data_IF_757956591589
#
_entry.id   IF_757956591589
#
_cell.length_a   1.000
_cell.length_b   1.000
_cell.length_c   1.000
_cell.angle_alpha   90.00
_cell.angle_beta   90.00
_cell.angle_gamma   90.00
#
_symmetry.space_group_name_H-M   'P 1'
#
loop_
_entity.id
_entity.type
_entity.pdbx_description
1 polymer ?
#
# COMPACT_ATOMS: atom_id res chain seq x y z
N UNK A 1 -5.15 -11.29 14.30
CA UNK A 1 -4.26 -10.74 13.60
C UNK A 1 -4.38 -10.15 12.41
N UNK A 2 -4.00 -8.53 12.18
CA UNK A 2 -4.67 -7.44 11.29
C UNK A 2 -3.16 -7.29 10.53
N UNK A 3 -2.84 -8.33 10.03
CA UNK A 3 -0.90 -8.46 9.46
C UNK A 3 -1.14 -7.67 7.64
N UNK A 4 -0.63 -6.65 7.40
CA UNK A 4 0.04 -6.37 5.98
C UNK A 4 -0.33 -8.02 4.95
N UNK A 5 0.30 -8.49 5.43
CA UNK A 5 1.01 -9.68 4.74
C UNK A 5 -0.75 -9.99 4.06
N UNK A 6 -1.06 -10.86 5.36
CA UNK A 6 -2.14 -11.36 4.90
C UNK A 6 -3.75 -10.71 4.06
N UNK A 7 -3.47 -9.70 4.34
CA UNK A 7 -4.52 -8.53 3.59
C UNK A 7 -4.15 -8.44 2.34
N UNK A 8 -2.86 -8.30 1.81
CA UNK A 8 -2.12 -8.05 0.64
C UNK A 8 -1.97 -9.50 -0.37
N UNK A 9 -1.94 -10.67 0.37
CA UNK A 9 -1.98 -11.79 0.09
C UNK A 9 -3.76 -12.30 -0.30
N UNK A 10 -4.50 -11.95 -0.15
CA UNK A 10 -5.62 -11.87 -0.14
C UNK A 10 -6.68 -11.36 -1.66
N UNK A 11 -5.74 -10.04 -1.13
CA UNK A 11 -6.14 -8.61 -2.44
C UNK A 11 -5.71 -9.44 -3.60
N UNK A 12 -3.84 -9.83 -3.59
CA UNK A 12 -3.41 -10.57 -4.43
C UNK A 12 -4.04 -11.68 -5.40
N UNK A 13 -4.36 -12.43 -4.26
CA UNK A 13 -4.97 -13.85 -5.25
C UNK A 13 -6.16 -13.24 -5.60
N UNK A 14 -7.13 -12.71 -5.45
CA UNK A 14 -8.21 -11.94 -6.07
C UNK A 14 -8.18 -11.04 -7.37
N UNK A 15 -7.18 -10.54 -7.26
CA UNK A 15 -6.47 -10.03 -8.43
C UNK A 15 -5.24 -10.14 -9.12
N UNK A 16 -5.20 -10.89 -9.61
CA UNK A 16 -3.96 -11.99 -10.43
C UNK A 16 -3.18 -11.14 -11.45
N UNK A 17 -3.91 -10.06 -11.74
CA UNK A 17 -3.54 -9.12 -12.98
C UNK A 17 -2.91 -7.63 -12.17
N UNK A 18 -3.23 -7.25 -10.93
CA UNK A 18 -2.64 -6.37 -9.96
C UNK A 18 -1.21 -6.32 -10.45
N UNK A 19 -1.26 -4.60 -10.29
CA UNK A 19 0.60 -4.96 -9.51
C UNK A 19 0.52 -5.32 -8.28
N UNK A 20 1.88 -5.63 -7.88
CA UNK A 20 2.24 -5.62 -6.48
C UNK A 20 2.04 -4.04 -5.80
N UNK A 21 2.55 -2.96 -6.18
CA UNK A 21 1.78 -1.86 -5.73
C UNK A 21 0.50 -1.34 -5.64
N UNK A 22 -0.26 -1.95 -6.18
CA UNK A 22 -1.71 -1.59 -6.11
C UNK A 22 -1.99 -2.32 -5.48
N UNK A 23 -2.01 -3.64 -5.27
CA UNK A 23 -1.95 -4.68 -4.08
C UNK A 23 -1.61 -4.36 -2.78
N UNK A 24 -0.85 -3.88 -2.85
CA UNK A 24 -0.10 -3.52 -1.77
C UNK A 24 -0.80 -1.98 -0.78
N UNK A 25 -1.56 -1.18 -1.91
CA UNK A 25 -1.78 0.05 -1.50
C UNK A 25 -3.40 -0.37 -1.29
N UNK A 26 -3.91 -1.16 -1.82
CA UNK A 26 -4.97 -1.73 -1.55
C UNK A 26 -5.11 -2.44 0.33
N UNK A 27 -4.29 -2.89 0.49
CA UNK A 27 -4.05 -3.96 1.60
C UNK A 27 -3.89 -2.82 2.76
N UNK A 28 -3.35 -1.28 2.81
CA UNK A 28 -2.96 -0.06 4.01
C UNK A 28 -4.09 0.74 3.82
N UNK A 29 -4.81 0.72 2.56
CA UNK A 29 -5.97 1.81 2.49
C UNK A 29 -7.31 1.74 3.85
N UNK A 30 -7.03 2.99 3.71
CA UNK A 30 -8.30 2.74 4.90
C UNK A 30 -8.15 2.17 6.62
N UNK A 31 -6.64 2.28 6.97
CA UNK A 31 -6.02 0.75 7.16
C UNK A 31 -5.01 1.79 8.38
N UNK A 32 -4.61 2.14 9.55
CA UNK A 32 -4.14 2.64 10.65
C UNK A 32 -2.78 2.03 10.63
N UNK A 33 -2.12 1.54 9.78
CA UNK A 33 -1.02 1.04 10.11
C UNK A 33 0.15 2.01 10.19
N UNK A 34 1.30 1.53 10.81
CA UNK A 34 2.30 2.45 11.51
C UNK A 34 3.25 2.90 9.65
N UNK A 35 3.97 3.92 10.01
CA UNK A 35 4.78 4.15 8.58
C UNK A 35 6.39 3.07 8.93
N UNK A 36 6.25 2.55 9.77
CA UNK A 36 7.68 1.24 10.25
C UNK A 36 7.20 -0.01 9.62
N UNK A 37 6.04 -0.09 9.73
CA UNK A 37 4.73 -1.35 9.22
C UNK A 37 5.14 -1.05 8.28
N UNK A 38 4.58 0.26 7.35
CA UNK A 38 4.13 0.04 5.98
C UNK A 38 5.54 -0.23 5.23
N UNK A 39 6.68 0.79 5.74
CA UNK A 39 7.95 0.73 4.59
C UNK A 39 8.85 -0.90 4.76
N UNK A 40 8.11 -1.62 6.13
CA UNK A 40 9.17 -2.92 6.48
C UNK A 40 8.30 -4.01 5.18
N UNK A 41 6.99 -3.76 5.25
CA UNK A 41 6.16 -4.55 4.14
C UNK A 41 6.14 -4.63 2.65
N UNK A 42 5.95 -2.71 2.46
CA UNK A 42 6.61 -2.53 1.02
C UNK A 42 7.78 -3.02 0.42
N UNK A 43 8.77 -3.33 1.57
CA UNK A 43 10.25 -3.76 0.74
C UNK A 43 10.39 -5.32 0.79
N UNK A 44 9.27 -5.61 1.06
CA UNK A 44 9.17 -7.37 1.69
C UNK A 44 8.03 -7.79 0.50
N UNK A 45 6.86 -7.44 -0.02
CA UNK A 45 5.74 -7.45 -0.48
C UNK A 45 5.96 -7.01 -1.90
N UNK A 46 6.60 -5.33 -2.25
CA UNK A 46 6.81 -4.58 -3.03
C UNK A 46 7.90 -5.42 -4.06
N UNK A 47 7.88 -5.42 -5.14
CA UNK A 47 8.73 -6.04 -5.96
C UNK A 47 10.27 -5.04 -6.30
N UNK A 48 10.96 -5.19 -6.04
CA UNK A 48 12.23 -4.71 -5.84
C UNK A 48 12.86 -4.06 -7.06
N UNK A 49 12.72 -4.90 -8.13
CA UNK A 49 12.72 -4.26 -9.62
C UNK A 49 12.25 -3.31 -9.89
N UNK A 50 10.96 -2.95 -9.57
CA UNK A 50 9.98 -2.06 -10.28
C UNK A 50 10.22 -0.50 -10.25
N UNK A 51 11.05 -0.39 -8.83
CA UNK A 51 11.34 1.16 -8.63
C UNK A 51 12.91 1.94 -8.12
N UNK A 52 13.32 2.49 -8.70
CA UNK A 52 14.64 3.37 -8.30
C UNK A 52 14.64 3.59 -6.79
N UNK A 53 15.19 3.62 -6.38
CA UNK A 53 15.49 4.18 -4.82
C UNK A 53 15.48 5.86 -4.61
N UNK A 54 15.57 6.76 -5.39
CA UNK A 54 14.41 8.00 -5.83
C UNK A 54 12.69 7.76 -5.76
N UNK A 55 12.47 6.99 -6.51
CA UNK A 55 11.01 6.90 -6.71
C UNK A 55 10.63 6.47 -5.31
N UNK A 56 11.03 5.22 -4.63
CA UNK A 56 10.58 4.51 -3.52
C UNK A 56 10.77 5.67 -2.61
N UNK A 57 11.24 6.60 -2.37
CA UNK A 57 11.12 7.62 -0.78
C UNK A 57 9.74 8.51 -1.39
N UNK A 58 9.39 8.50 -2.45
CA UNK A 58 8.18 9.15 -3.00
C UNK A 58 7.02 8.72 -3.02
N UNK A 59 6.78 7.36 -3.23
CA UNK A 59 5.87 6.27 -3.00
C UNK A 59 5.39 6.06 -1.60
N UNK A 60 6.51 6.24 -0.79
CA UNK A 60 6.40 5.76 0.01
C UNK A 60 6.21 7.17 1.24
N UNK A 61 6.35 8.06 0.89
CA UNK A 61 5.42 9.45 0.85
C UNK A 61 4.25 9.30 1.03
N UNK A 62 4.12 9.03 -0.13
CA UNK A 62 2.55 8.99 -0.89
C UNK A 62 1.54 7.93 0.15
N UNK A 63 2.29 6.98 0.31
CA UNK A 63 1.54 5.64 1.10
C UNK A 63 1.01 6.37 2.58
N UNK A 64 2.30 7.31 3.34
CA UNK A 64 1.99 7.53 4.53
C UNK A 64 0.90 8.64 4.81
N UNK A 65 0.08 9.03 3.26
CA UNK A 65 -0.52 10.19 3.77
C UNK A 65 -1.74 9.82 3.80
N UNK A 66 -2.96 9.73 4.77
CA UNK A 66 -4.03 9.15 5.05
C UNK A 66 -5.07 9.40 3.82
N UNK A 67 -5.31 8.56 2.41
CA UNK A 67 -6.31 8.94 2.05
C UNK A 67 -7.47 9.31 2.59
N UNK A 68 -7.64 11.10 2.86
CA UNK A 68 -9.05 11.60 2.85
C UNK A 68 -9.88 10.76 2.17
N UNK A 69 -11.14 10.44 2.91
CA UNK A 69 -12.11 10.13 2.12
C UNK A 69 -12.41 11.55 1.24
N UNK A 70 -12.72 11.19 -0.20
CA UNK A 70 -13.13 12.69 -0.62
C UNK A 70 -14.44 13.05 -0.18
N UNK A 71 -14.53 14.59 0.54
CA UNK A 71 -15.31 15.47 1.14
C UNK A 71 -16.60 15.45 0.14
N UNK A 72 -17.22 14.14 0.69
CA UNK A 72 -18.75 14.43 -0.31
C UNK A 72 -19.42 15.21 0.26
N UNK A 73 -19.16 17.04 -0.42
CA UNK A 73 -20.13 17.80 -0.15
C UNK A 73 -20.58 18.19 -1.20
N UNK A 74 -22.17 17.44 -1.19
CA UNK A 74 -23.13 17.66 -1.57
C UNK A 74 -23.60 18.79 -1.24
N UNK A 75 -23.80 20.00 -1.33
CA UNK A 75 -24.31 20.97 -1.45
C UNK A 75 -25.45 21.72 -2.78
#
# INVERSE_FOLDING_TARGET
>A
MKSIERRFAKIRGRNPYWSSYVCFFSAIEGQNFSKQAIARWFNKLVEKGCFSPKDKKGILAHLYTPARPPEDNQK
#
